data_IF_228962137816
#
_entry.id   IF_228962137816
#
_cell.length_a   1.000
_cell.length_b   1.000
_cell.length_c   1.000
_cell.angle_alpha   90.00
_cell.angle_beta   90.00
_cell.angle_gamma   90.00
#
_symmetry.space_group_name_H-M   'P 1'
#
loop_
_entity.id
_entity.type
_entity.pdbx_description
1 polymer ?
#
# COMPACT_ATOMS: atom_id res chain seq x y z
N UNK A 1 12.92 18.30 22.39
CA UNK A 1 12.52 18.43 21.26
C UNK A 1 12.40 20.01 21.62
N UNK A 2 12.41 20.35 20.25
CA UNK A 2 12.02 21.39 19.62
C UNK A 2 10.50 21.25 19.52
N UNK A 3 9.87 22.78 19.40
CA UNK A 3 8.10 22.46 19.46
C UNK A 3 7.86 22.85 17.90
N UNK A 4 7.56 21.19 17.19
CA UNK A 4 7.32 21.67 15.95
C UNK A 4 5.72 22.40 15.53
N UNK A 5 5.75 22.70 14.47
CA UNK A 5 4.47 23.07 13.97
C UNK A 5 3.84 22.09 12.69
N UNK A 6 2.39 22.15 12.64
CA UNK A 6 1.83 21.58 11.42
C UNK A 6 0.50 20.71 11.95
N UNK A 7 -0.49 20.26 11.10
CA UNK A 7 -1.12 19.76 11.16
C UNK A 7 -1.57 18.56 11.13
N UNK A 8 -2.14 17.31 12.17
CA UNK A 8 -2.31 16.08 12.07
C UNK A 8 -2.62 15.56 10.69
N UNK A 9 -1.59 14.52 10.13
CA UNK A 9 -2.24 13.69 8.73
C UNK A 9 -3.20 12.88 8.48
N UNK A 10 -3.87 12.99 9.58
CA UNK A 10 -5.79 12.50 9.55
C UNK A 10 -6.49 13.39 9.49
N UNK A 11 -5.75 15.05 9.79
CA UNK A 11 -6.49 16.29 9.12
C UNK A 11 -7.08 16.63 7.96
N UNK A 12 -6.98 16.36 6.65
CA UNK A 12 -7.27 16.33 5.56
C UNK A 12 -7.79 17.12 4.94
N UNK A 13 -9.08 17.53 5.66
CA UNK A 13 -9.60 19.50 5.21
C UNK A 13 -8.64 20.21 5.50
N UNK A 14 -7.66 20.54 6.35
CA UNK A 14 -6.60 21.23 6.57
C UNK A 14 -5.76 21.38 5.83
N UNK A 15 -5.02 19.83 4.94
CA UNK A 15 -4.28 19.56 3.76
C UNK A 15 -4.51 20.27 3.00
N UNK A 16 -6.30 20.16 2.65
CA UNK A 16 -6.63 21.29 1.76
C UNK A 16 -6.56 22.15 1.36
N UNK A 17 -7.06 22.90 2.74
CA UNK A 17 -6.89 24.60 2.96
C UNK A 17 -5.58 24.85 2.98
N UNK A 18 -4.54 24.15 3.10
CA UNK A 18 -2.95 24.37 2.81
C UNK A 18 -2.54 24.47 1.33
N UNK A 19 -3.89 24.42 0.23
CA UNK A 19 -3.50 24.30 -1.08
C UNK A 19 -2.41 22.89 -1.20
N UNK A 20 -2.75 22.00 -0.26
CA UNK A 20 -1.62 20.71 -0.40
C UNK A 20 -2.54 19.67 -1.03
N UNK A 21 -1.84 18.85 -1.88
CA UNK A 21 -2.98 17.49 -2.38
C UNK A 21 -2.26 16.37 -1.56
N UNK A 22 -3.02 15.72 -0.83
CA UNK A 22 -3.04 14.32 0.41
C UNK A 22 -2.22 13.37 -0.31
N UNK A 23 -2.49 13.41 -1.24
CA UNK A 23 -1.99 12.31 -2.00
C UNK A 23 -0.53 12.38 -2.33
N UNK A 24 0.13 13.57 -2.47
CA UNK A 24 1.37 14.08 -2.50
C UNK A 24 2.15 13.50 -0.80
N UNK A 25 1.40 13.77 0.39
CA UNK A 25 1.67 13.48 1.73
C UNK A 25 1.60 12.05 1.72
N UNK A 26 0.66 10.96 1.33
CA UNK A 26 0.54 9.96 1.39
C UNK A 26 1.82 9.09 0.49
N UNK A 27 2.29 9.41 -0.81
CA UNK A 27 3.41 9.09 -1.41
C UNK A 27 4.89 9.21 -0.69
N UNK A 28 5.26 10.78 0.22
CA UNK A 28 5.99 11.14 1.29
C UNK A 28 5.98 10.46 2.29
N UNK A 29 5.04 10.20 2.42
CA UNK A 29 5.14 8.80 3.94
C UNK A 29 5.65 7.55 3.59
N UNK A 30 4.39 6.76 2.86
CA UNK A 30 5.09 5.55 2.38
C UNK A 30 6.39 5.42 1.25
N UNK A 31 6.86 6.53 0.69
CA UNK A 31 8.60 6.27 0.08
C UNK A 31 9.21 6.59 1.71
N UNK A 32 9.29 7.17 2.83
CA UNK A 32 9.96 7.12 3.97
C UNK A 32 10.13 6.09 4.70
N UNK A 33 8.80 5.41 5.06
CA UNK A 33 8.72 4.24 5.78
C UNK A 33 9.37 3.00 4.73
N UNK A 34 9.15 3.07 3.15
CA UNK A 34 9.66 1.92 2.48
C UNK A 34 11.09 2.43 2.62
N UNK A 35 11.86 3.60 2.46
CA UNK A 35 13.93 3.67 2.84
C UNK A 35 13.60 3.33 3.96
N UNK A 36 13.37 3.63 5.20
CA UNK A 36 13.79 2.82 6.53
C UNK A 36 13.28 1.18 6.71
N UNK A 37 12.55 0.54 6.17
CA UNK A 37 12.81 -0.82 6.23
C UNK A 37 13.45 -1.17 5.17
N UNK A 38 13.81 -1.06 3.69
CA UNK A 38 14.46 -2.18 3.22
C UNK A 38 15.70 -1.53 2.28
N UNK A 39 15.95 -0.01 2.84
CA UNK A 39 17.09 0.61 2.81
C UNK A 39 18.21 1.13 3.55
N UNK A 40 17.57 1.51 4.54
CA UNK A 40 18.02 1.94 5.65
C UNK A 40 17.96 1.10 6.73
N UNK A 41 17.23 0.43 7.16
CA UNK A 41 17.02 -0.58 8.46
C UNK A 41 16.95 -0.36 9.41
N UNK A 42 16.25 1.32 9.49
CA UNK A 42 15.69 1.53 11.06
C UNK A 42 14.74 2.57 10.74
N UNK A 43 13.78 1.45 11.44
CA UNK A 43 12.48 1.37 11.28
C UNK A 43 12.01 2.73 12.68
N UNK A 44 10.87 3.56 12.19
CA UNK A 44 10.26 3.88 13.26
C UNK A 44 8.78 3.11 13.37
N UNK A 45 8.35 3.05 14.71
CA UNK A 45 7.71 1.56 14.57
C UNK A 45 6.02 1.76 14.99
N UNK A 46 5.54 2.89 15.30
CA UNK A 46 4.57 3.82 15.22
C UNK A 46 3.68 5.60 15.25
N UNK A 47 4.21 4.90 13.26
CA UNK A 47 3.46 6.13 12.21
C UNK A 47 2.72 5.94 12.38
N UNK A 48 1.17 6.21 13.53
CA UNK A 48 0.04 6.58 14.17
C UNK A 48 -0.56 8.14 13.68
N UNK A 49 -1.71 8.46 13.00
CA UNK A 49 -2.14 9.59 12.75
C UNK A 49 -1.54 10.97 13.92
N UNK A 50 -1.32 10.40 14.82
CA UNK A 50 -1.25 11.49 16.18
C UNK A 50 0.68 11.95 16.12
N UNK A 51 1.48 10.68 15.86
CA UNK A 51 2.92 11.21 15.53
C UNK A 51 3.31 11.41 14.29
N UNK A 52 2.42 12.31 13.41
CA UNK A 52 2.78 12.51 11.78
C UNK A 52 2.04 13.95 11.97
N UNK A 53 2.72 15.03 11.95
CA UNK A 53 2.54 16.30 10.85
C UNK A 53 2.85 16.32 9.76
N UNK A 54 1.58 17.17 9.23
CA UNK A 54 2.10 17.96 7.75
C UNK A 54 2.16 19.44 7.89
N UNK A 55 2.98 20.22 7.02
CA UNK A 55 3.23 21.42 7.03
C UNK A 55 3.43 21.33 5.04
N UNK A 56 3.54 23.13 5.31
CA UNK A 56 4.37 23.48 3.80
C UNK A 56 5.79 23.41 4.05
N UNK A 57 6.72 22.81 2.95
CA UNK A 57 7.84 22.63 2.97
C UNK A 57 8.23 24.40 3.07
N UNK A 58 9.25 24.55 3.74
CA UNK A 58 9.54 26.30 4.62
C UNK A 58 9.83 26.42 2.95
N UNK A 59 11.09 25.80 2.13
CA UNK A 59 11.88 26.28 1.12
C UNK A 59 10.62 26.31 -0.47
N UNK A 60 9.54 25.49 0.08
CA UNK A 60 8.71 25.32 -1.13
C UNK A 60 7.47 25.00 -0.60
N UNK A 61 6.66 26.11 -0.70
CA UNK A 61 5.24 26.25 0.26
C UNK A 61 4.09 25.36 -0.78
N UNK A 62 4.54 25.14 -2.00
CA UNK A 62 3.38 24.22 -2.60
C UNK A 62 3.75 22.46 -2.63
N UNK A 63 4.54 22.30 -1.55
CA UNK A 63 5.03 21.25 -1.29
C UNK A 63 4.97 20.85 -0.18
N UNK A 64 4.34 19.32 0.08
CA UNK A 64 4.15 19.10 2.02
C UNK A 64 5.76 18.53 2.13
N UNK A 65 5.25 18.81 3.48
CA UNK A 65 6.60 17.88 4.26
C UNK A 65 5.82 17.53 5.51
N UNK A 66 6.26 16.35 5.40
CA UNK A 66 6.21 15.05 6.79
C UNK A 66 6.83 15.50 7.62
N UNK A 67 6.55 15.78 9.16
CA UNK A 67 6.98 15.56 10.73
C UNK A 67 6.79 14.51 11.12
N UNK A 68 8.12 13.94 11.37
CA UNK A 68 8.02 12.45 12.39
C UNK A 68 8.41 12.61 13.80
N UNK A 69 6.67 12.84 14.74
CA UNK A 69 7.12 13.03 16.12
C UNK A 69 7.37 11.54 16.91
N UNK A 70 7.39 11.98 18.13
CA UNK A 70 7.58 10.41 19.07
C UNK A 70 8.39 9.57 18.62
N UNK A 71 9.81 9.69 18.71
CA UNK A 71 10.89 8.74 18.51
C UNK A 71 11.16 8.06 19.43
N UNK A 72 10.28 7.65 20.29
CA UNK A 72 10.29 6.47 21.35
C UNK A 72 10.16 5.06 21.11
N UNK A 73 9.73 4.50 19.46
CA UNK A 73 10.20 3.31 20.03
C UNK A 73 10.74 3.07 18.13
N UNK A 74 11.92 3.06 18.04
CA UNK A 74 13.02 2.91 17.20
C UNK A 74 13.11 0.75 17.05
N UNK A 75 13.41 0.80 15.66
CA UNK A 75 14.19 -0.70 15.79
C UNK A 75 14.86 -0.82 14.64
N UNK A 76 16.10 -1.50 14.89
CA UNK A 76 17.05 -1.62 13.73
C UNK A 76 16.52 -3.16 13.25
N UNK A 77 16.70 -3.06 11.91
CA UNK A 77 16.59 -4.21 10.96
C UNK A 77 17.69 -4.84 10.00
N UNK A 78 17.87 -6.06 10.53
CA UNK A 78 19.21 -6.53 10.00
C UNK A 78 19.22 -6.53 8.08
N UNK A 79 20.05 -7.02 7.45
CA UNK A 79 20.28 -6.82 6.56
C UNK A 79 19.33 -8.43 5.56
N UNK A 80 20.14 -9.47 6.83
CA UNK A 80 19.60 -10.59 6.27
C UNK A 80 17.74 -10.54 5.93
N UNK A 81 17.54 -9.92 7.19
CA UNK A 81 15.46 -9.62 7.74
C UNK A 81 15.06 -8.64 6.37
N UNK A 82 15.97 -7.68 5.86
CA UNK A 82 15.55 -6.73 4.96
C UNK A 82 15.03 -7.18 3.30
N UNK A 83 16.00 -8.34 3.62
CA UNK A 83 16.19 -9.11 1.98
C UNK A 83 15.47 -10.52 1.99
N UNK A 84 14.99 -10.89 3.65
CA UNK A 84 13.99 -11.96 3.44
C UNK A 84 12.64 -11.21 3.08
N UNK A 85 11.91 -10.26 4.26
CA UNK A 85 11.13 -9.22 3.51
C UNK A 85 10.61 -8.92 2.48
N UNK A 86 11.87 -8.18 1.33
CA UNK A 86 11.44 -7.73 0.17
C UNK A 86 11.65 -9.25 -0.71
N UNK A 87 12.07 -10.06 -0.25
CA UNK A 87 11.54 -12.07 -1.49
C UNK A 87 10.21 -11.99 -0.87
N UNK A 88 9.80 -11.96 0.40
CA UNK A 88 8.99 -12.43 0.55
C UNK A 88 7.02 -11.37 -0.26
N UNK A 89 7.54 -10.16 -0.29
CA UNK A 89 6.91 -9.19 -1.39
C UNK A 89 6.92 -9.61 -2.29
N UNK A 90 8.08 -9.50 -3.35
CA UNK A 90 8.22 -10.23 -4.25
C UNK A 90 7.39 -11.26 -4.79
N UNK A 91 7.60 -12.72 -4.41
CA UNK A 91 7.05 -13.75 -4.25
C UNK A 91 5.62 -13.38 -4.12
N UNK A 92 4.93 -12.58 -3.35
CA UNK A 92 3.37 -12.70 -3.43
C UNK A 92 3.19 -11.59 -4.43
N UNK A 93 3.74 -10.59 -4.94
CA UNK A 93 3.74 -9.70 -6.48
C UNK A 93 3.64 -10.88 -7.37
N UNK A 94 4.91 -11.70 -7.78
CA UNK A 94 4.93 -12.38 -8.85
C UNK A 94 4.23 -13.84 -8.53
N UNK A 95 3.91 -14.17 -7.37
CA UNK A 95 2.92 -15.41 -7.17
C UNK A 95 4.03 -16.48 -7.11
N UNK A 96 5.45 -16.00 -6.66
CA UNK A 96 6.13 -17.52 -6.87
C UNK A 96 5.91 -17.84 -5.35
N UNK A 97 5.05 -19.11 -5.11
CA UNK A 97 4.84 -19.67 -3.61
C UNK A 97 6.17 -20.35 -3.37
N UNK A 98 6.94 -20.80 -3.89
CA UNK A 98 8.20 -21.26 -3.63
C UNK A 98 9.30 -20.24 -2.99
N UNK A 99 9.58 -18.88 -3.56
CA UNK A 99 9.99 -17.79 -3.00
C UNK A 99 9.60 -17.07 -1.84
N UNK A 100 8.07 -17.08 -1.30
CA UNK A 100 7.20 -16.79 -0.21
C UNK A 100 7.61 -17.80 0.65
N UNK A 101 7.73 -19.31 0.49
CA UNK A 101 7.49 -19.76 1.41
C UNK A 101 9.21 -19.78 1.90
N UNK A 102 10.15 -19.80 1.10
CA UNK A 102 11.60 -19.76 1.40
C UNK A 102 12.26 -18.14 2.30
N UNK A 103 11.15 -16.91 2.12
CA UNK A 103 11.59 -15.46 2.91
C UNK A 103 10.63 -15.88 4.16
N UNK A 104 9.54 -16.74 3.90
CA UNK A 104 9.41 -16.71 5.13
C UNK A 104 9.56 -17.38 6.20
N UNK A 105 9.58 -18.64 5.93
CA UNK A 105 11.15 -19.31 6.72
C UNK A 105 12.29 -18.57 7.38
N UNK A 106 12.87 -17.71 6.48
CA UNK A 106 14.53 -16.49 6.69
C UNK A 106 13.43 -15.72 7.66
N UNK A 107 12.04 -15.55 7.61
CA UNK A 107 11.35 -14.57 8.99
C UNK A 107 11.17 -14.81 9.60
N UNK A 108 11.52 -16.17 9.85
CA UNK A 108 11.43 -16.70 12.01
C UNK A 108 9.36 -18.08 11.56
N UNK A 109 8.75 -17.85 10.33
CA UNK A 109 7.77 -18.58 9.87
C UNK A 109 8.00 -19.89 9.97
N UNK A 110 6.91 -20.63 10.14
CA UNK A 110 7.33 -22.03 9.74
C UNK A 110 7.22 -22.57 8.70
N UNK A 111 7.64 -23.71 7.69
CA UNK A 111 6.88 -24.03 6.38
C UNK A 111 5.59 -24.33 6.29
N UNK A 112 4.49 -24.73 6.74
CA UNK A 112 3.65 -24.84 6.98
C UNK A 112 2.92 -23.58 7.39
N UNK A 113 3.68 -22.63 7.70
CA UNK A 113 2.42 -21.50 7.74
C UNK A 113 2.63 -20.27 7.50
N UNK A 114 3.63 -20.46 6.25
CA UNK A 114 3.82 -19.30 5.26
C UNK A 114 2.61 -18.40 4.74
N UNK A 115 1.93 -19.64 4.13
CA UNK A 115 0.70 -19.05 3.52
C UNK A 115 -0.43 -18.26 4.67
N UNK A 116 -0.62 -18.70 5.86
CA UNK A 116 -1.24 -18.04 7.12
C UNK A 116 -0.37 -16.49 7.00
N UNK A 117 0.59 -16.43 7.34
CA UNK A 117 1.86 -15.48 7.31
C UNK A 117 1.73 -14.22 6.09
N UNK A 118 1.35 -14.96 4.91
CA UNK A 118 1.12 -13.78 3.82
C UNK A 118 -0.13 -13.27 3.45
N UNK A 119 -1.33 -14.11 4.17
CA UNK A 119 -2.75 -14.21 4.76
C UNK A 119 -2.67 -12.52 5.68
N UNK A 120 -1.69 -12.71 6.22
CA UNK A 120 -1.96 -11.47 7.51
C UNK A 120 -1.41 -10.41 7.44
N UNK A 121 -0.33 -10.45 6.44
CA UNK A 121 0.63 -9.75 5.96
C UNK A 121 -0.14 -8.93 5.02
N UNK A 122 -1.06 -9.33 4.41
CA UNK A 122 -2.05 -9.20 3.10
C UNK A 122 -3.39 -8.45 3.55
N UNK A 123 -3.71 -9.24 4.39
CA UNK A 123 -5.08 -9.04 4.74
C UNK A 123 -6.29 -10.23 3.82
N UNK A 124 -5.97 -10.90 3.08
CA UNK A 124 -6.24 -11.71 1.97
C UNK A 124 -6.16 -12.95 2.24
N UNK A 125 -7.21 -13.87 2.13
CA UNK A 125 -6.91 -14.99 2.03
C UNK A 125 -5.75 -15.29 0.83
N UNK A 126 -5.26 -16.76 1.31
CA UNK A 126 -4.14 -17.43 0.16
C UNK A 126 -4.86 -17.58 -1.27
N UNK A 127 -5.99 -18.14 -1.09
CA UNK A 127 -6.59 -18.35 -2.59
C UNK A 127 -7.04 -17.00 -3.33
N UNK A 128 -6.91 -15.99 -2.64
CA UNK A 128 -7.08 -14.17 -3.29
C UNK A 128 -5.97 -14.08 -3.53
N UNK A 129 -4.70 -14.10 -3.13
CA UNK A 129 -3.36 -13.89 -3.24
C UNK A 129 -2.69 -14.91 -5.00
N UNK A 130 -3.02 -15.91 -4.47
CA UNK A 130 -2.31 -17.48 -5.27
C UNK A 130 -3.36 -17.35 -6.45
N UNK A 131 -5.04 -17.39 -6.59
CA UNK A 131 -6.26 -17.38 -7.33
C UNK A 131 -6.12 -17.29 -9.11
N UNK A 132 -6.31 -18.52 -9.66
CA UNK A 132 -6.55 -18.23 -11.12
C UNK A 132 -8.12 -17.52 -11.29
N UNK A 133 -8.87 -17.32 -11.07
CA UNK A 133 -10.15 -16.77 -11.15
C UNK A 133 -9.65 -15.74 -12.25
N UNK A 134 -10.20 -16.47 -13.85
CA UNK A 134 -9.95 -16.01 -15.34
C UNK A 134 -10.49 -14.39 -15.48
N UNK A 135 -11.49 -14.04 -14.60
CA UNK A 135 -12.08 -12.89 -15.47
C UNK A 135 -12.28 -11.19 -14.95
N UNK A 136 -11.60 -11.29 -13.88
CA UNK A 136 -11.54 -9.42 -12.99
C UNK A 136 -10.51 -9.27 -12.46
N UNK A 137 -9.14 -9.65 -12.52
CA UNK A 137 -7.66 -9.02 -11.85
C UNK A 137 -6.51 -9.59 -12.79
N UNK A 138 -6.34 -8.84 -13.67
CA UNK A 138 -4.84 -9.64 -14.69
C UNK A 138 -3.59 -8.96 -13.79
N UNK A 139 -3.77 -8.45 -13.08
CA UNK A 139 -2.27 -8.02 -12.05
C UNK A 139 -2.63 -7.68 -11.02
N UNK A 140 -1.29 -8.48 -10.01
CA UNK A 140 -0.97 -9.02 -8.47
C UNK A 140 -1.21 -7.73 -7.82
N UNK A 141 -1.35 -6.49 -8.15
CA UNK A 141 -1.42 -5.52 -7.71
C UNK A 141 -3.41 -5.09 -6.85
N UNK A 142 -3.78 -5.04 -7.65
CA UNK A 142 -5.52 -5.18 -7.85
C UNK A 142 -5.79 -6.02 -6.52
N UNK A 143 -5.37 -7.49 -6.67
CA UNK A 143 -5.20 -8.47 -5.60
C UNK A 143 -4.68 -8.46 -4.45
N UNK A 144 -4.08 -7.24 -4.20
CA UNK A 144 -3.30 -6.87 -2.59
C UNK A 144 -3.98 -5.56 -2.29
N UNK A 145 -4.83 -5.00 -3.56
CA UNK A 145 -5.79 -3.90 -2.87
C UNK A 145 -6.89 -4.16 -2.28
N UNK A 146 -7.43 -3.82 -0.69
CA UNK A 146 -7.93 -4.09 -0.02
C UNK A 146 -9.43 -3.15 -0.61
N UNK A 147 -10.40 -3.89 -1.64
CA UNK A 147 -11.77 -3.41 -1.92
C UNK A 147 -12.60 -3.39 -0.61
N UNK A 148 -13.12 -2.30 -0.32
CA UNK A 148 -14.02 -1.28 0.50
C UNK A 148 -15.73 -2.01 -0.24
N UNK A 149 -16.01 -3.55 -0.09
CA UNK A 149 -17.20 -3.10 0.04
C UNK A 149 -17.37 -4.00 1.47
N UNK A 150 -18.60 -4.17 1.97
CA UNK A 150 -19.14 -4.80 3.53
C UNK A 150 -18.92 -6.44 3.45
N UNK A 151 -18.82 -7.05 2.33
CA UNK A 151 -18.27 -8.60 1.60
C UNK A 151 -17.09 -8.77 2.25
N UNK A 152 -15.96 -7.61 1.96
CA UNK A 152 -15.01 -8.58 2.60
C UNK A 152 -14.49 -8.33 3.92
N UNK A 153 -14.98 -7.84 4.79
CA UNK A 153 -15.31 -7.63 6.36
C UNK A 153 -15.26 -9.14 7.25
N UNK A 154 -16.50 -9.33 6.23
CA UNK A 154 -16.95 -10.87 7.22
C UNK A 154 -16.23 -11.94 6.33
N UNK A 155 -15.62 -12.28 5.69
CA UNK A 155 -14.84 -13.25 4.73
C UNK A 155 -13.49 -13.29 6.03
N UNK A 156 -12.84 -12.21 5.96
CA UNK A 156 -11.55 -12.08 7.14
C UNK A 156 -12.10 -12.14 8.20
N UNK A 157 -12.93 -11.39 8.98
CA UNK A 157 -13.66 -12.03 10.27
C UNK A 157 -13.86 -14.02 10.41
N UNK A 158 -14.60 -14.43 9.53
CA UNK A 158 -14.72 -15.82 9.58
C UNK A 158 -13.34 -16.78 9.58
N UNK A 159 -12.20 -15.88 8.57
CA UNK A 159 -10.71 -16.88 8.35
C UNK A 159 -10.25 -16.41 9.42
N UNK A 160 -9.97 -15.40 10.66
CA UNK A 160 -9.45 -14.94 11.39
C UNK A 160 -10.12 -16.13 13.08
N UNK A 161 -11.54 -16.28 12.93
CA UNK A 161 -12.35 -16.96 13.30
C UNK A 161 -11.82 -18.70 13.55
N UNK A 162 -11.73 -18.87 11.94
CA UNK A 162 -11.52 -20.39 11.73
C UNK A 162 -10.25 -20.52 12.26
N UNK A 163 -8.81 -19.76 11.56
CA UNK A 163 -7.53 -19.99 12.35
C UNK A 163 -7.04 -19.70 13.11
N UNK A 164 -7.99 -18.83 14.20
CA UNK A 164 -7.56 -18.20 15.25
C UNK A 164 -6.49 -18.67 16.29
N UNK A 165 -6.16 -20.00 16.58
CA UNK A 165 -5.42 -20.73 17.28
C UNK A 165 -3.85 -20.95 16.48
N UNK A 166 -3.92 -20.91 15.48
CA UNK A 166 -2.61 -20.84 14.42
C UNK A 166 -2.00 -19.76 14.03
N UNK A 167 -2.82 -18.18 14.00
CA UNK A 167 -2.50 -17.17 13.98
C UNK A 167 -2.04 -16.92 15.41
N UNK A 168 -2.36 -17.30 16.49
CA UNK A 168 -1.98 -17.09 17.79
C UNK A 168 -0.37 -18.03 18.21
N UNK A 169 -0.35 -19.22 17.25
CA UNK A 169 0.72 -19.82 17.49
C UNK A 169 2.20 -19.17 16.58
N UNK A 170 1.59 -18.64 15.30
CA UNK A 170 2.51 -18.01 14.26
C UNK A 170 2.80 -16.40 14.85
N UNK A 171 2.16 -15.82 15.31
CA UNK A 171 2.13 -14.61 16.04
C UNK A 171 3.39 -14.27 17.26
N UNK A 172 3.27 -15.88 18.46
CA UNK A 172 4.07 -16.18 19.29
C UNK A 172 5.21 -16.32 18.63
N UNK A 173 5.93 -17.06 17.78
CA UNK A 173 6.95 -17.23 17.05
C UNK A 173 7.97 -16.56 16.68
N UNK A 174 7.26 -15.66 16.00
CA UNK A 174 7.79 -14.73 14.79
C UNK A 174 8.33 -13.51 15.66
N UNK A 175 9.83 -13.20 15.04
CA UNK A 175 10.84 -11.93 15.91
C UNK A 175 9.72 -10.68 15.60
N UNK A 176 9.99 -10.44 16.81
CA UNK A 176 9.51 -8.73 17.15
C UNK A 176 9.86 -7.61 15.65
N UNK A 177 11.12 -7.74 15.51
CA UNK A 177 10.88 -7.25 14.01
C UNK A 177 9.87 -6.90 13.49
N UNK A 178 9.48 -8.13 12.96
CA UNK A 178 8.59 -8.61 11.68
C UNK A 178 7.30 -7.92 12.54
N UNK A 179 6.65 -8.34 13.40
CA UNK A 179 5.72 -7.56 14.26
C UNK A 179 5.28 -6.58 14.32
N UNK A 180 6.29 -5.39 14.55
CA UNK A 180 6.44 -4.04 14.69
C UNK A 180 6.54 -3.60 13.00
N UNK A 181 7.08 -4.24 12.10
CA UNK A 181 6.70 -3.97 10.57
C UNK A 181 5.38 -4.27 10.04
N UNK A 182 4.97 -4.92 10.61
CA UNK A 182 3.34 -5.93 9.97
C UNK A 182 2.58 -4.35 10.88
N UNK A 183 2.67 -3.64 12.29
CA UNK A 183 1.89 -2.92 12.70
C UNK A 183 2.21 -2.02 11.90
N UNK A 184 3.58 -1.48 11.30
CA UNK A 184 3.81 -0.02 11.09
C UNK A 184 3.09 -0.14 9.56
N UNK A 185 2.99 -1.55 8.83
CA UNK A 185 2.42 -0.86 7.64
C UNK A 185 0.70 -0.84 7.31
N UNK A 186 0.31 -1.49 8.79
CA UNK A 186 -1.22 -1.51 8.72
C UNK A 186 -0.98 0.20 9.18
N UNK A 187 -0.81 0.68 10.20
CA UNK A 187 -0.79 2.18 10.12
C UNK A 187 -0.30 2.81 8.94
N UNK A 188 0.15 2.73 8.05
CA UNK A 188 0.39 3.45 6.99
C UNK A 188 -0.47 2.93 5.92
N UNK A 189 -1.34 1.70 5.98
CA UNK A 189 -2.38 1.39 5.28
C UNK A 189 -3.73 2.33 5.58
N UNK A 190 -3.89 2.67 7.19
CA UNK A 190 -4.69 3.67 7.33
C UNK A 190 -4.59 5.03 6.94
N UNK A 191 -3.68 5.41 7.27
CA UNK A 191 -3.53 6.79 6.55
C UNK A 191 -3.52 6.65 4.87
N UNK A 192 -2.87 6.26 4.20
CA UNK A 192 -2.64 6.12 2.97
C UNK A 192 -4.86 5.89 2.40
N UNK A 193 -5.31 5.38 2.75
CA UNK A 193 -6.77 5.24 2.60
C UNK A 193 -7.49 6.84 3.18
N UNK A 194 -6.90 7.34 4.17
CA UNK A 194 -7.52 8.81 4.85
C UNK A 194 -7.01 9.44 4.01
N UNK A 195 -5.90 9.67 3.45
CA UNK A 195 -5.47 10.42 2.11
C UNK A 195 -6.03 10.43 0.82
N UNK A 196 -7.16 9.47 0.91
CA UNK A 196 -7.52 9.44 -0.68
C UNK A 196 -6.77 8.32 -1.60
N UNK A 197 -5.59 7.55 -1.37
CA UNK A 197 -4.63 7.08 -1.97
C UNK A 197 -4.26 5.69 -1.39
N UNK A 198 -5.29 4.77 -1.66
CA UNK A 198 -5.10 3.44 -0.92
C UNK A 198 -4.43 2.49 -1.80
N UNK A 199 -3.76 3.06 -2.87
CA UNK A 199 -2.50 2.08 -3.34
C UNK A 199 -0.98 2.70 -3.72
N UNK A 200 -0.76 3.95 -2.47
CA UNK A 200 0.86 4.44 -3.02
C UNK A 200 1.33 4.15 -2.16
N UNK A 201 0.92 3.15 -0.56
CA UNK A 201 1.76 2.51 0.05
C UNK A 201 2.28 0.98 -0.85
N UNK A 202 1.87 0.56 -1.21
CA UNK A 202 1.52 -1.44 -1.86
C UNK A 202 2.87 -0.54 -3.23
N UNK A 203 2.35 0.09 -4.46
CA UNK A 203 3.22 0.68 -5.58
C UNK A 203 4.55 1.15 -5.05
N UNK A 204 4.74 2.01 -4.20
CA UNK A 204 6.29 2.89 -3.72
C UNK A 204 7.10 1.36 -2.88
N UNK A 205 6.13 0.70 -2.01
CA UNK A 205 7.20 -0.02 -1.87
C UNK A 205 7.33 -1.21 -2.53
N UNK A 206 6.43 -1.53 -3.63
CA UNK A 206 6.99 -2.92 -5.09
C UNK A 206 8.33 -2.10 -5.56
N UNK A 207 8.08 -0.69 -5.63
CA UNK A 207 8.95 -0.17 -6.41
C UNK A 207 10.53 0.12 -5.85
N UNK A 208 10.42 0.35 -4.48
CA UNK A 208 11.64 -0.42 -3.42
C UNK A 208 12.08 -1.05 -2.78
N UNK A 209 11.77 -2.66 -3.26
CA UNK A 209 12.05 -3.81 -3.26
C UNK A 209 12.45 -4.29 -4.72
N UNK A 210 11.58 -3.74 -5.72
CA UNK A 210 12.75 -3.80 -6.82
C UNK A 210 14.13 -3.44 -6.96
N UNK A 211 14.38 -2.10 -6.71
CA UNK A 211 15.90 -1.63 -7.00
C UNK A 211 16.90 -2.25 -5.46
N UNK A 212 15.78 -2.45 -4.40
CA UNK A 212 17.11 -3.30 -3.34
C UNK A 212 17.49 -4.49 -3.68
N UNK A 213 16.07 -5.34 -4.30
CA UNK A 213 16.73 -6.92 -4.91
C UNK A 213 17.37 -7.11 -6.05
N UNK A 214 17.34 -5.76 -7.24
CA UNK A 214 18.45 -5.12 -8.33
C UNK A 214 19.57 -5.10 -7.76
N UNK A 215 19.90 -4.13 -6.42
CA UNK A 215 21.08 -3.95 -5.78
C UNK A 215 21.85 -5.36 -5.16
N UNK A 216 20.70 -5.93 -4.55
CA UNK A 216 21.50 -7.16 -3.99
C UNK A 216 21.83 -8.00 -5.24
N UNK A 217 21.53 -8.07 -6.32
CA UNK A 217 21.38 -9.66 -7.19
C UNK A 217 22.66 -9.04 -7.99
N UNK A 218 22.90 -7.66 -8.44
CA UNK A 218 24.70 -6.97 -8.45
C UNK A 218 25.23 -7.39 -8.03
N UNK A 219 25.28 -7.13 -6.71
CA UNK A 219 26.47 -7.21 -5.80
C UNK A 219 26.92 -8.43 -5.82
N UNK A 220 26.03 -9.52 -5.70
CA UNK A 220 26.82 -11.44 -5.49
C UNK A 220 26.92 -11.72 -7.09
N UNK A 221 27.04 -10.78 -8.19
CA UNK A 221 27.72 -11.34 -9.45
C UNK A 221 28.85 -10.90 -9.59
N UNK A 222 29.46 -11.99 -10.19
CA UNK A 222 31.17 -11.55 -10.58
C UNK A 222 31.59 -10.33 -11.16
N UNK A 223 32.60 -9.61 -11.15
CA UNK A 223 33.02 -8.63 -12.43
C UNK A 223 33.23 -9.03 -13.68
N UNK A 224 32.40 -8.57 -14.78
CA UNK A 224 32.56 -8.69 -15.99
C UNK A 224 31.41 -10.06 -16.72
N UNK A 225 30.68 -9.98 -15.76
CA UNK A 225 29.47 -10.97 -16.15
C UNK A 225 27.89 -10.34 -16.79
N UNK A 226 28.38 -9.97 -17.87
CA UNK A 226 27.40 -8.91 -18.52
C UNK A 226 26.28 -8.98 -18.71
N UNK A 227 26.12 -10.91 -19.28
CA UNK A 227 24.68 -11.43 -19.38
C UNK A 227 24.27 -11.82 -17.82
N UNK A 228 24.49 -11.88 -17.19
CA UNK A 228 23.56 -11.89 -15.69
C UNK A 228 22.81 -10.72 -15.44
N UNK A 229 23.92 -9.62 -15.73
CA UNK A 229 24.06 -8.03 -15.33
C UNK A 229 22.84 -7.61 -16.06
N UNK A 230 22.69 -8.08 -17.38
CA UNK A 230 22.06 -8.07 -18.26
C UNK A 230 20.18 -8.32 -18.02
N UNK A 231 20.50 -9.59 -17.49
CA UNK A 231 19.06 -10.66 -17.17
C UNK A 231 19.02 -9.95 -15.55
N UNK A 232 19.52 -9.80 -14.79
CA UNK A 232 19.20 -8.33 -13.40
C UNK A 232 18.20 -7.52 -13.56
N UNK A 233 19.03 -6.39 -14.42
CA UNK A 233 17.96 -5.66 -15.13
C UNK A 233 16.86 -5.54 -15.78
N UNK A 234 17.10 -6.71 -17.11
CA UNK A 234 15.78 -7.23 -17.51
C UNK A 234 14.46 -7.06 -16.59
N UNK A 235 14.89 -8.31 -15.77
CA UNK A 235 14.11 -8.47 -14.63
C UNK A 235 12.73 -7.61 -13.68
N UNK A 236 14.43 -6.60 -13.76
CA UNK A 236 14.02 -5.61 -12.69
C UNK A 236 12.95 -4.55 -13.60
N UNK A 237 13.34 -4.46 -15.31
CA UNK A 237 12.37 -3.38 -15.71
C UNK A 237 11.28 -4.29 -15.83
N UNK A 238 11.19 -5.18 -16.31
CA UNK A 238 9.44 -6.49 -16.44
C UNK A 238 8.78 -5.69 -15.22
N UNK A 239 9.10 -5.74 -14.13
CA UNK A 239 8.80 -5.43 -12.83
C UNK A 239 8.08 -3.80 -12.82
N UNK A 240 9.16 -2.99 -13.59
CA UNK A 240 8.78 -1.17 -13.46
C UNK A 240 7.71 -1.45 -14.49
N UNK A 241 7.23 -2.25 -14.83
CA UNK A 241 6.93 -1.89 -16.52
C UNK A 241 5.33 -2.78 -15.96
N UNK A 242 5.01 -3.85 -15.13
CA UNK A 242 4.47 -4.43 -14.55
C UNK A 242 3.50 -3.06 -13.70
N UNK A 243 4.05 -2.90 -12.45
CA UNK A 243 4.13 -1.56 -12.13
C UNK A 243 3.35 -0.26 -12.59
N UNK A 244 4.16 0.25 -13.80
CA UNK A 244 3.53 1.67 -14.47
C UNK A 244 2.20 0.74 -15.12
N UNK A 245 1.98 -0.09 -15.90
CA UNK A 245 1.00 -0.73 -16.67
C UNK A 245 -0.22 -0.65 -15.13
N UNK A 246 0.16 -1.27 -14.05
CA UNK A 246 -1.12 -1.50 -13.36
C UNK A 246 -1.23 0.32 -12.53
N UNK A 247 -0.38 1.23 -12.07
CA UNK A 247 -0.54 2.52 -12.39
C UNK A 247 -1.79 3.18 -13.25
N UNK A 248 -1.35 3.06 -14.56
CA UNK A 248 -2.17 3.45 -15.57
C UNK A 248 -3.63 2.41 -15.79
N UNK A 249 -3.71 1.37 -15.11
CA UNK A 249 -5.02 0.52 -15.43
C UNK A 249 -5.76 1.46 -13.80
N UNK A 250 -5.51 1.75 -13.03
CA UNK A 250 -5.61 2.17 -11.53
C UNK A 250 -6.14 3.79 -11.98
N UNK A 251 -5.29 5.02 -12.98
CA UNK A 251 -5.81 6.03 -13.06
C UNK A 251 -7.12 5.87 -14.46
N UNK A 252 -6.90 4.78 -15.28
CA UNK A 252 -8.35 4.37 -16.30
C UNK A 252 -9.37 4.26 -15.58
N UNK A 253 -9.36 3.87 -14.64
CA UNK A 253 -10.75 2.78 -13.58
C UNK A 253 -11.38 4.53 -13.08
N UNK A 254 -10.49 4.77 -12.51
CA UNK A 254 -10.84 6.10 -11.43
C UNK A 254 -11.52 7.10 -12.47
N UNK A 255 -11.14 7.26 -13.85
CA UNK A 255 -11.12 8.39 -14.60
C UNK A 255 -12.52 7.66 -15.66
N UNK A 256 -12.45 7.05 -15.81
CA UNK A 256 -13.84 5.89 -16.51
C UNK A 256 -14.92 6.04 -14.95
N UNK A 257 -14.84 5.90 -13.43
CA UNK A 257 -15.77 6.14 -12.46
C UNK A 257 -15.87 7.55 -12.59
N UNK A 258 -15.30 8.62 -12.69
CA UNK A 258 -15.40 10.05 -12.34
C UNK A 258 -16.25 10.51 -13.88
N UNK A 259 -16.17 9.77 -14.56
CA UNK A 259 -16.87 10.28 -15.77
C UNK A 259 -18.06 9.81 -15.41
N UNK A 260 -18.17 8.41 -15.27
CA UNK A 260 -19.66 8.03 -15.40
C UNK A 260 -20.17 8.26 -14.29
N UNK A 261 -19.97 9.66 -13.27
CA UNK A 261 -20.62 10.19 -11.72
C UNK A 261 -20.71 11.37 -12.34
N UNK A 262 -20.29 11.61 -13.76
CA UNK A 262 -20.83 13.03 -14.40
C UNK A 262 -21.78 13.21 -15.04
N UNK A 263 -21.88 12.18 -15.98
CA UNK A 263 -22.75 11.42 -16.49
C UNK A 263 -24.45 11.11 -15.86
N UNK A 264 -23.79 10.43 -14.85
CA UNK A 264 -25.76 10.14 -13.78
C UNK A 264 -25.76 11.62 -13.53
N UNK A 265 -24.67 12.18 -12.77
CA UNK A 265 -25.27 13.83 -11.93
C UNK A 265 -25.70 14.21 -13.17
N UNK A 266 -25.16 14.98 -14.50
CA UNK A 266 -26.35 15.56 -15.62
C UNK A 266 -27.23 14.96 -16.21
N UNK A 267 -27.84 13.38 -15.88
CA UNK A 267 -28.89 12.80 -15.98
C UNK A 267 -29.82 13.25 -14.68
N UNK A 268 -29.44 13.08 -13.89
CA UNK A 268 -30.54 14.02 -12.87
C UNK A 268 -30.68 15.31 -12.43
N UNK A 269 -29.68 16.07 -12.95
CA UNK A 269 -30.14 17.46 -13.36
C UNK A 269 -31.18 17.74 -14.70
N UNK A 270 -31.05 17.00 -15.55
CA UNK A 270 -31.88 17.07 -16.49
C UNK A 270 -33.30 16.63 -16.30
N UNK A 271 -33.70 15.64 -15.50
CA UNK A 271 -34.73 14.95 -15.11
C UNK A 271 -35.93 16.63 -14.26
N UNK A 272 -34.34 16.81 -13.12
CA UNK A 272 -35.11 17.44 -12.01
C UNK A 272 -35.61 19.25 -13.23
N UNK A 273 -34.69 19.67 -14.38
CA UNK A 273 -35.25 20.51 -15.01
C UNK A 273 -36.56 20.41 -15.25
N UNK A 274 -36.99 19.26 -16.00
CA UNK A 274 -38.24 19.15 -17.20
C UNK A 274 -39.12 18.95 -16.05
N UNK A 275 -39.08 18.15 -14.74
CA UNK A 275 -39.85 18.05 -13.44
C UNK A 275 -40.63 19.78 -13.20
N UNK A 276 -40.08 20.36 -13.10
CA UNK A 276 -40.53 21.90 -13.14
C UNK A 276 -40.88 22.67 -13.49
N UNK A 277 -41.36 22.19 -14.77
CA UNK A 277 -41.58 23.06 -15.81
C UNK A 277 -43.18 22.27 -16.25
N UNK A 278 -43.97 21.98 -15.07
CA UNK A 278 -45.90 21.62 -15.25
C UNK A 278 -46.66 23.36 -15.09
N UNK A 279 -47.56 22.92 -16.21
CA UNK A 279 -48.42 23.61 -16.50
C UNK A 279 -49.13 24.81 -15.42
N UNK A 280 -48.84 26.17 -15.47
CA UNK A 280 -49.09 27.27 -15.33
C UNK A 280 -51.24 27.39 -15.59
N UNK A 281 -52.02 26.50 -14.57
CA UNK A 281 -53.40 26.18 -14.84
C UNK A 281 -53.87 27.69 -14.46
N UNK A 282 -54.60 28.25 -15.76
CA UNK A 282 -55.26 29.57 -15.13
C UNK A 282 -56.49 28.90 -14.46
N UNK A 283 -56.76 30.11 -13.53
CA UNK A 283 -57.91 30.27 -12.71
C UNK A 283 -58.26 31.11 -13.87
N UNK A 284 -59.89 31.26 -14.34
CA UNK A 284 -60.74 32.11 -14.82
C UNK A 284 -61.94 31.81 -14.44
N UNK A 285 -62.15 33.05 -13.63
CA UNK A 285 -63.90 32.76 -13.32
C UNK A 285 -65.38 32.06 -12.99
#
# INVERSE_FOLDING_TARGET
>A
MSFEEGDQILMVDKIVEMGLDPRDVSRIISRTFADQIFKHGFLHCDPHGGNVLVRRHPERPNKPQVVLLDHGLYKELGYRFRIDYAHLWHGLMTRNESEVQSSAVGLGADVNSFRLLAAMLTLKSWNQIVGVDEEESKLAFDRLEMKHGTDNSEELRRYVEQYFPEISELLSSMPRELLLVMKTNDNLRSIDRALGAPLNTLTITAETICRVLEEERLSNLEPGDWMSTLQARSRTLNMHIRIFAFQLLVAYSRLVRTLSSLFSQQKDTSDATINSSGPLTSTAD
#
